data_IF_558367504661
#
_entry.id   IF_558367504661
#
_cell.length_a   1.000
_cell.length_b   1.000
_cell.length_c   1.000
_cell.angle_alpha   90.00
_cell.angle_beta   90.00
_cell.angle_gamma   90.00
#
_symmetry.space_group_name_H-M   'P 1'
#
loop_
_entity.id
_entity.type
_entity.pdbx_description
1 polymer ?
#
# COMPACT_ATOMS: atom_id res chain seq x y z
N UNK A 1 24.62 -0.28 11.88
CA UNK A 1 25.64 0.75 11.72
C UNK A 1 27.10 1.37 12.01
N UNK A 2 27.90 1.59 10.79
CA UNK A 2 28.92 1.46 10.73
C UNK A 2 29.53 2.65 10.57
N UNK A 3 30.39 3.61 11.51
CA UNK A 3 31.39 4.83 11.70
C UNK A 3 32.56 4.43 10.65
N UNK A 4 32.49 5.39 9.31
CA UNK A 4 34.06 5.58 8.34
C UNK A 4 35.00 6.63 9.16
N UNK A 5 35.79 6.04 9.45
CA UNK A 5 36.91 7.41 10.19
C UNK A 5 38.21 6.28 9.46
N UNK A 6 39.16 7.52 9.00
CA UNK A 6 40.63 7.63 8.30
C UNK A 6 40.48 6.13 8.47
N UNK A 7 40.28 5.19 7.10
CA UNK A 7 40.10 3.99 6.41
C UNK A 7 40.01 3.12 7.48
N UNK A 8 38.86 3.03 8.64
CA UNK A 8 38.40 1.91 9.23
C UNK A 8 36.97 2.09 8.98
N UNK A 9 36.29 1.08 9.14
CA UNK A 9 34.95 1.00 9.49
C UNK A 9 34.93 0.36 10.96
N UNK A 10 34.21 0.83 11.90
CA UNK A 10 33.48 0.51 13.24
C UNK A 10 32.35 0.64 13.51
N UNK A 11 31.70 -0.85 13.93
CA UNK A 11 30.33 -1.05 14.25
C UNK A 11 29.98 0.15 15.33
N UNK A 12 29.59 1.14 15.15
CA UNK A 12 28.42 1.95 16.27
C UNK A 12 27.44 1.29 17.04
N UNK A 13 26.26 0.70 16.25
CA UNK A 13 25.48 -0.08 16.37
C UNK A 13 25.09 -0.59 15.96
N UNK A 14 24.23 -1.86 16.20
CA UNK A 14 23.15 -2.41 15.83
C UNK A 14 21.60 -3.00 16.36
N UNK A 15 20.41 -3.20 15.87
CA UNK A 15 19.41 -3.72 16.17
C UNK A 15 19.15 -5.13 15.53
N UNK A 16 18.33 -6.19 15.60
CA UNK A 16 17.80 -7.51 15.26
C UNK A 16 16.48 -6.65 14.30
N UNK A 17 16.51 -7.51 13.00
CA UNK A 17 15.44 -7.25 12.53
C UNK A 17 14.42 -8.78 13.11
N UNK A 18 12.80 -8.62 12.75
CA UNK A 18 12.10 -9.61 12.99
C UNK A 18 12.63 -10.72 12.63
N UNK A 19 12.04 -11.68 13.15
CA UNK A 19 12.74 -13.32 12.72
C UNK A 19 11.60 -13.29 11.56
N UNK A 20 10.78 -13.11 11.04
CA UNK A 20 9.95 -13.56 9.64
C UNK A 20 10.61 -12.79 8.48
N UNK A 21 12.14 -12.23 8.61
CA UNK A 21 12.73 -11.39 7.41
C UNK A 21 13.05 -12.70 6.28
N UNK A 22 12.86 -12.79 5.53
CA UNK A 22 13.32 -13.52 4.62
C UNK A 22 14.42 -13.07 3.49
N UNK A 23 14.32 -11.59 3.22
CA UNK A 23 15.14 -10.54 2.47
C UNK A 23 14.69 -9.30 2.09
N UNK A 24 15.55 -8.33 2.47
CA UNK A 24 15.31 -6.94 2.56
C UNK A 24 14.87 -6.56 1.30
N UNK A 25 13.70 -5.82 1.06
CA UNK A 25 13.40 -5.26 -0.24
C UNK A 25 14.22 -4.00 -0.72
N UNK A 26 13.29 -3.03 0.75
CA UNK A 26 14.05 -1.65 0.51
C UNK A 26 14.21 -0.96 1.76
N UNK A 27 15.32 -0.21 1.79
CA UNK A 27 15.77 0.85 3.35
C UNK A 27 15.59 1.99 2.91
N UNK A 28 14.77 2.57 3.93
CA UNK A 28 14.14 4.11 3.77
C UNK A 28 14.54 4.57 5.25
N UNK A 29 15.69 5.93 4.77
CA UNK A 29 16.07 6.82 6.29
C UNK A 29 14.63 7.78 6.38
N UNK A 30 13.76 8.02 7.59
CA UNK A 30 13.10 8.93 7.68
C UNK A 30 12.93 9.37 9.31
N UNK A 31 12.25 10.70 9.99
CA UNK A 31 12.81 10.86 11.02
C UNK A 31 11.14 10.56 11.66
N UNK A 32 11.74 10.57 13.18
CA UNK A 32 10.46 10.10 14.24
C UNK A 32 9.83 11.32 14.08
N UNK A 33 8.57 11.08 15.00
CA UNK A 33 7.74 12.53 15.94
C UNK A 33 8.72 13.39 16.00
N UNK A 34 9.83 13.07 16.84
CA UNK A 34 10.49 14.01 18.10
C UNK A 34 11.91 14.54 17.19
N UNK A 35 11.80 14.55 15.90
CA UNK A 35 12.93 15.15 15.20
C UNK A 35 14.23 13.98 14.47
N UNK A 36 14.17 12.73 15.46
CA UNK A 36 15.25 11.85 15.46
C UNK A 36 15.30 10.56 14.53
N UNK A 37 16.67 10.09 14.27
CA UNK A 37 16.32 9.32 12.88
C UNK A 37 15.57 8.01 12.99
N UNK A 38 15.06 7.88 12.14
CA UNK A 38 14.57 6.49 11.88
C UNK A 38 14.95 5.58 10.59
N UNK A 39 15.40 4.15 10.79
CA UNK A 39 15.16 3.37 9.48
C UNK A 39 14.62 2.50 9.56
N UNK A 40 13.70 2.77 8.25
CA UNK A 40 12.51 1.93 7.54
C UNK A 40 12.91 1.01 6.69
N UNK A 41 12.55 0.14 7.19
CA UNK A 41 13.02 -1.81 6.59
C UNK A 41 11.97 -2.75 6.02
N UNK A 42 11.97 -2.22 4.73
CA UNK A 42 10.77 -3.20 4.04
C UNK A 42 11.14 -4.38 3.57
N UNK A 43 10.73 -5.63 4.50
CA UNK A 43 11.80 -7.10 4.07
C UNK A 43 10.42 -8.27 3.75
N UNK A 44 10.36 -8.69 2.49
CA UNK A 44 9.76 -10.22 2.31
C UNK A 44 9.85 -11.10 3.83
N UNK A 45 8.54 -11.46 4.26
CA UNK A 45 8.09 -12.27 4.89
C UNK A 45 8.46 -13.99 4.81
N UNK A 46 9.12 -14.88 5.48
CA UNK A 46 8.94 -16.18 5.46
C UNK A 46 7.73 -16.87 5.24
N UNK A 47 6.78 -16.03 5.71
CA UNK A 47 5.66 -16.43 5.73
C UNK A 47 4.19 -16.04 4.58
N UNK A 48 5.35 -15.32 3.42
CA UNK A 48 4.22 -14.55 2.61
C UNK A 48 3.72 -13.32 3.35
N UNK A 49 4.03 -12.20 1.75
CA UNK A 49 3.94 -11.06 2.11
C UNK A 49 4.89 -10.33 2.73
N UNK A 50 5.06 -9.08 3.47
CA UNK A 50 6.05 -8.21 4.05
C UNK A 50 6.07 -7.48 5.19
N UNK A 51 6.69 -7.02 6.08
CA UNK A 51 7.00 -6.85 7.04
C UNK A 51 8.18 -5.62 7.13
N UNK A 52 7.71 -4.96 8.52
CA UNK A 52 8.61 -3.34 8.25
C UNK A 52 9.75 -3.58 9.83
N UNK A 53 10.10 -3.69 9.73
CA UNK A 53 11.23 -2.84 11.13
C UNK A 53 11.71 -1.34 10.99
N UNK A 54 11.36 -0.78 12.28
CA UNK A 54 11.38 0.24 12.48
C UNK A 54 12.67 0.85 13.34
N UNK A 55 14.00 1.08 12.56
CA UNK A 55 14.75 1.22 13.84
C UNK A 55 15.48 2.29 14.50
N UNK A 56 14.94 3.22 15.30
CA UNK A 56 15.25 4.35 15.95
C UNK A 56 16.73 4.31 16.17
N UNK A 57 17.31 5.45 16.05
CA UNK A 57 18.79 5.49 16.51
C UNK A 57 19.06 6.25 17.12
N UNK A 58 19.98 6.56 18.06
CA UNK A 58 20.18 7.85 19.15
C UNK A 58 21.28 7.50 19.66
N UNK A 59 22.59 8.11 19.42
CA UNK A 59 23.90 8.13 19.79
C UNK A 59 24.18 6.80 19.19
N UNK A 60 24.58 5.66 20.07
CA UNK A 60 25.32 4.65 19.71
C UNK A 60 24.50 3.56 20.15
N UNK A 61 22.75 3.78 20.34
CA UNK A 61 21.85 2.79 20.27
C UNK A 61 21.19 2.72 19.07
N UNK A 62 21.16 1.67 19.06
CA UNK A 62 19.51 1.13 17.82
C UNK A 62 18.40 0.30 18.48
N UNK A 63 17.44 0.53 18.37
CA UNK A 63 16.08 -0.27 18.49
C UNK A 63 15.53 -0.25 17.69
N UNK A 64 14.88 -2.05 17.61
CA UNK A 64 13.69 -1.67 16.52
C UNK A 64 12.44 -1.37 17.18
N UNK A 65 11.73 -0.90 16.89
CA UNK A 65 10.22 -0.15 17.89
C UNK A 65 9.36 -1.46 17.32
N UNK A 66 9.17 -1.94 16.09
CA UNK A 66 7.72 -2.38 15.49
C UNK A 66 8.55 -4.11 15.82
N UNK A 67 9.49 -4.56 16.06
CA UNK A 67 9.70 -5.65 16.56
C UNK A 67 9.02 -6.14 18.57
N UNK A 68 8.40 -7.40 18.32
CA UNK A 68 7.31 -7.77 19.47
C UNK A 68 8.52 -8.72 20.59
N UNK A 69 8.84 -8.07 21.55
CA UNK A 69 9.92 -8.65 22.21
C UNK A 69 10.02 -9.46 23.14
N UNK A 70 9.13 -10.56 22.69
CA UNK A 70 9.20 -11.98 23.56
C UNK A 70 8.95 -13.00 22.58
N UNK A 71 8.31 -12.40 21.34
CA UNK A 71 8.30 -13.62 20.39
C UNK A 71 9.25 -13.49 19.08
N UNK A 72 9.89 -12.39 19.15
CA UNK A 72 10.76 -11.49 18.00
C UNK A 72 10.09 -11.16 16.81
N UNK A 73 8.73 -11.37 16.68
CA UNK A 73 7.69 -11.04 15.76
C UNK A 73 7.38 -9.74 15.26
N UNK A 74 7.59 -9.87 13.88
CA UNK A 74 6.82 -8.14 13.25
C UNK A 74 5.69 -8.19 12.50
N UNK A 75 4.94 -9.45 13.10
CA UNK A 75 3.26 -9.19 13.14
C UNK A 75 2.46 -8.09 12.77
N UNK A 76 2.80 -7.10 13.14
CA UNK A 76 2.36 -5.65 14.02
C UNK A 76 2.21 -4.86 12.55
N UNK A 77 3.37 -5.06 11.33
CA UNK A 77 3.96 -4.29 10.09
C UNK A 77 3.26 -5.37 9.38
N UNK A 78 2.79 -6.78 9.44
CA UNK A 78 2.33 -7.81 8.68
C UNK A 78 1.10 -6.73 7.37
N UNK A 79 1.33 -7.22 5.75
CA UNK A 79 1.02 -7.05 4.90
C UNK A 79 0.59 -8.28 3.49
N UNK A 80 -0.10 -8.66 3.19
CA UNK A 80 0.30 -9.59 2.06
C UNK A 80 0.79 -8.56 0.67
N UNK A 81 0.56 -7.20 0.54
CA UNK A 81 0.65 -6.26 -0.84
C UNK A 81 2.17 -6.16 -0.86
N UNK A 82 2.80 -6.12 -1.67
CA UNK A 82 4.32 -5.70 -2.18
C UNK A 82 4.47 -4.21 -2.44
N UNK A 83 3.76 -3.55 -1.34
CA UNK A 83 4.05 -1.84 -0.58
C UNK A 83 4.86 -1.60 0.09
N UNK A 84 5.29 -0.46 -0.37
CA UNK A 84 6.79 -0.16 0.96
C UNK A 84 6.31 0.79 1.69
N UNK A 85 6.77 1.49 2.66
CA UNK A 85 6.60 2.44 3.50
C UNK A 85 7.08 3.42 2.87
N UNK A 86 6.40 4.90 3.32
CA UNK A 86 6.48 5.57 2.59
C UNK A 86 5.88 6.91 3.65
N UNK A 87 6.36 7.98 3.23
CA UNK A 87 5.77 9.73 3.97
C UNK A 87 4.06 9.80 2.95
N UNK A 88 2.99 9.41 3.18
CA UNK A 88 2.17 9.21 2.15
C UNK A 88 1.36 10.55 2.07
N UNK A 89 1.24 11.07 3.16
CA UNK A 89 0.55 12.37 3.78
C UNK A 89 1.76 13.70 3.56
N UNK A 90 3.11 12.99 3.35
CA UNK A 90 3.68 14.54 2.99
C UNK A 90 4.40 15.49 4.30
N UNK A 91 4.46 14.68 5.94
CA UNK A 91 4.63 15.10 6.71
C UNK A 91 6.46 15.07 7.18
N UNK A 92 6.65 14.32 6.21
CA UNK A 92 8.20 14.08 6.55
C UNK A 92 8.52 12.95 6.90
N UNK A 93 7.47 12.14 7.84
CA UNK A 93 7.41 10.94 8.96
C UNK A 93 7.13 9.62 7.70
N UNK A 94 7.62 8.70 8.13
CA UNK A 94 7.51 7.45 7.00
C UNK A 94 6.08 6.91 7.90
N UNK A 95 4.98 6.51 6.60
CA UNK A 95 3.88 5.74 7.51
C UNK A 95 4.24 4.17 6.65
N UNK A 96 3.82 3.08 7.87
CA UNK A 96 3.94 2.05 7.83
C UNK A 96 2.44 1.53 7.19
N UNK A 97 2.16 0.95 6.01
CA UNK A 97 1.22 0.16 5.50
C UNK A 97 1.22 -1.16 6.15
N UNK A 98 0.02 -1.92 6.43
CA UNK A 98 -0.30 -3.11 7.63
C UNK A 98 -1.83 -3.45 6.78
N UNK A 99 -1.70 -4.58 7.07
CA UNK A 99 -3.26 -5.24 6.09
C UNK A 99 -4.12 -5.03 6.71
N UNK A 100 -5.48 -4.03 6.35
CA UNK A 100 -6.72 -3.99 6.59
C UNK A 100 -7.66 -5.47 6.99
N UNK A 101 -7.06 -6.53 6.87
CA UNK A 101 -7.62 -7.58 7.23
C UNK A 101 -6.79 -8.13 7.81
N UNK A 102 -6.99 -8.02 9.54
CA UNK A 102 -6.54 -8.80 10.53
C UNK A 102 -6.64 -10.46 10.33
N UNK A 103 -5.89 -11.10 10.54
CA UNK A 103 -5.27 -12.49 9.90
C UNK A 103 -6.48 -13.36 11.43
N UNK A 104 -6.68 -13.18 12.25
CA UNK A 104 -7.73 -13.71 12.70
C UNK A 104 -9.26 -13.74 12.27
N UNK A 105 -9.22 -13.30 11.00
CA UNK A 105 -10.95 -13.22 10.63
C UNK A 105 -10.79 -14.00 9.06
N UNK A 106 -10.73 -15.62 9.18
CA UNK A 106 -11.00 -16.56 9.19
C UNK A 106 -10.88 -16.18 7.25
N UNK A 107 -11.03 -16.23 5.91
CA UNK A 107 -11.14 -16.97 4.98
C UNK A 107 -12.49 -16.25 4.05
N UNK A 108 -13.42 -15.83 4.57
CA UNK A 108 -14.90 -14.93 3.91
C UNK A 108 -14.68 -14.16 3.70
N UNK A 109 -13.66 -13.12 3.93
CA UNK A 109 -13.67 -11.87 3.37
C UNK A 109 -12.94 -12.08 1.67
N UNK A 110 -13.91 -11.38 0.93
CA UNK A 110 -13.06 -11.47 -0.75
C UNK A 110 -11.60 -11.30 -1.31
N UNK A 111 -11.00 -12.57 -1.70
CA UNK A 111 -9.49 -12.19 -1.75
C UNK A 111 -9.09 -10.82 -2.54
N UNK A 112 -9.96 -9.91 -3.13
CA UNK A 112 -9.44 -8.57 -3.66
C UNK A 112 -9.44 -7.61 -2.15
N UNK A 113 -10.47 -7.53 -0.99
CA UNK A 113 -9.73 -6.67 0.01
C UNK A 113 -8.62 -6.84 0.48
N UNK A 114 -7.85 -8.12 0.24
CA UNK A 114 -6.44 -7.90 0.96
C UNK A 114 -5.35 -6.89 0.58
N UNK A 115 -6.02 -6.47 -0.43
CA UNK A 115 -5.30 -5.21 -1.90
C UNK A 115 -5.66 -3.54 -0.16
N UNK A 116 -6.28 -3.57 0.24
CA UNK A 116 -6.88 -2.84 1.11
C UNK A 116 -5.75 -2.42 2.62
N UNK A 117 -5.28 -1.95 2.25
CA UNK A 117 -3.71 -1.24 3.19
C UNK A 117 -4.50 -0.06 4.18
N UNK A 118 -4.04 -0.48 5.33
CA UNK A 118 -3.85 0.60 6.54
C UNK A 118 -2.79 1.58 6.79
N UNK A 119 -2.26 2.67 6.86
CA UNK A 119 -1.06 3.19 6.91
C UNK A 119 -1.03 4.35 8.18
N UNK A 120 0.13 3.61 9.01
CA UNK A 120 0.36 3.89 10.36
C UNK A 120 1.42 4.56 10.86
N UNK A 121 1.53 5.43 11.76
CA UNK A 121 2.79 5.26 12.38
C UNK A 121 2.76 4.53 13.71
N UNK A 122 4.18 4.34 13.93
CA UNK A 122 4.48 3.30 15.54
C UNK A 122 5.40 4.47 16.06
N UNK A 123 5.34 4.18 17.34
CA UNK A 123 6.74 4.70 18.06
C UNK A 123 6.49 4.08 19.74
N UNK A 124 7.64 3.57 19.72
CA UNK A 124 7.91 2.94 21.29
C UNK A 124 7.17 1.39 21.12
N UNK A 125 6.88 1.06 19.60
CA UNK A 125 6.35 -0.54 19.23
C UNK A 125 5.04 -0.60 19.71
N UNK A 126 4.43 0.64 19.63
CA UNK A 126 2.78 0.55 19.64
C UNK A 126 2.30 1.86 18.04
N UNK A 127 1.25 1.12 17.69
CA UNK A 127 0.42 1.81 16.89
C UNK A 127 0.18 3.46 17.39
N UNK A 128 0.34 4.41 16.76
CA UNK A 128 0.36 5.70 17.42
C UNK A 128 -1.10 6.60 16.52
N UNK A 129 -1.09 5.93 15.29
CA UNK A 129 -2.32 6.35 14.51
C UNK A 129 -2.82 6.20 13.33
N UNK A 130 -4.08 5.57 12.87
CA UNK A 130 -4.31 5.66 11.58
C UNK A 130 -4.21 6.92 10.63
N UNK A 131 -3.41 7.12 9.51
CA UNK A 131 -2.78 8.28 8.37
C UNK A 131 -3.97 8.26 7.45
N UNK A 132 -3.95 6.85 6.65
CA UNK A 132 -4.91 6.60 5.87
C UNK A 132 -4.88 5.29 5.56
N UNK A 133 -6.41 5.49 4.69
CA UNK A 133 -6.47 3.82 4.07
C UNK A 133 -6.12 4.13 2.40
N UNK A 134 -5.65 3.08 1.93
CA UNK A 134 -5.50 2.68 0.33
C UNK A 134 -6.24 1.28 -0.01
N UNK A 135 -6.33 1.40 -1.65
CA UNK A 135 -6.47 0.10 -2.21
C UNK A 135 -5.39 -0.11 -3.03
N UNK A 136 -4.45 -1.08 -3.41
CA UNK A 136 -3.65 -1.24 -4.31
C UNK A 136 -3.95 -1.99 -5.15
N UNK A 137 -3.85 -1.89 -6.50
CA UNK A 137 -3.64 -3.03 -7.45
C UNK A 137 -2.05 -2.87 -7.99
N UNK A 138 -1.20 -3.45 -7.24
CA UNK A 138 0.46 -3.71 -7.39
C UNK A 138 0.56 -3.84 -9.24
N UNK A 139 0.29 -4.89 -9.46
CA UNK A 139 0.46 -5.74 -10.60
C UNK A 139 0.09 -4.88 -11.60
N UNK A 140 -1.14 -4.06 -11.38
CA UNK A 140 -1.59 -2.68 -12.51
C UNK A 140 -0.79 -1.56 -12.10
N UNK A 141 -0.15 -1.34 -11.11
CA UNK A 141 1.02 0.31 -11.09
C UNK A 141 -0.10 1.02 -10.39
N UNK A 142 -1.04 1.28 -10.05
CA UNK A 142 -1.98 1.86 -8.99
C UNK A 142 -2.57 2.01 -8.27
N UNK A 143 -2.82 3.26 -7.10
CA UNK A 143 -3.69 2.70 -5.89
C UNK A 143 -4.45 4.01 -5.82
N UNK A 144 -5.57 3.98 -4.84
CA UNK A 144 -6.66 4.79 -4.45
C UNK A 144 -6.53 4.81 -3.44
N UNK A 145 -6.84 6.28 -2.64
CA UNK A 145 -7.19 6.95 -1.55
C UNK A 145 -8.55 6.36 -0.90
N UNK A 146 -8.50 5.46 -0.09
CA UNK A 146 -9.87 5.06 0.36
C UNK A 146 -11.02 5.94 0.95
N UNK A 147 -11.86 6.08 0.20
CA UNK A 147 -12.86 7.29 1.13
C UNK A 147 -13.59 7.24 2.05
N UNK A 148 -12.96 8.13 3.31
CA UNK A 148 -13.42 7.73 4.23
C UNK A 148 -14.86 7.64 4.79
N UNK A 149 -15.71 8.10 3.89
CA UNK A 149 -17.20 7.68 3.85
C UNK A 149 -17.73 6.26 2.95
N UNK A 150 -16.55 5.47 2.53
CA UNK A 150 -16.72 4.06 1.94
C UNK A 150 -16.23 3.07 3.08
N UNK A 151 -16.16 3.52 4.32
CA UNK A 151 -15.56 2.21 5.14
C UNK A 151 -15.56 1.11 5.12
N UNK A 152 -16.10 0.42 5.63
CA UNK A 152 -16.42 -1.24 5.46
C UNK A 152 -17.35 -2.16 4.71
N UNK A 153 -18.39 -0.74 4.30
CA UNK A 153 -19.07 -1.37 3.50
C UNK A 153 -19.09 -1.28 2.03
N UNK A 154 -17.87 -1.00 1.41
CA UNK A 154 -17.71 -1.53 0.11
C UNK A 154 -17.20 -2.31 -0.43
N UNK A 155 -17.14 -3.18 -0.79
CA UNK A 155 -16.37 -4.11 -1.15
C UNK A 155 -15.30 -4.10 -3.06
N UNK A 156 -14.94 -4.35 -3.59
CA UNK A 156 -13.97 -5.00 -4.55
C UNK A 156 -14.00 -5.71 -5.26
N UNK A 157 -14.69 -6.15 -6.40
CA UNK A 157 -14.04 -7.08 -7.24
C UNK A 157 -12.86 -7.04 -8.74
N UNK A 158 -12.89 -7.69 -8.71
CA UNK A 158 -11.69 -7.93 -10.07
C UNK A 158 -12.14 -8.06 -11.74
N UNK A 159 -11.54 -7.89 -12.55
CA UNK A 159 -11.54 -8.43 -13.64
C UNK A 159 -10.26 -8.73 -14.40
N UNK A 160 -10.17 -9.56 -15.68
CA UNK A 160 -9.11 -9.49 -15.89
C UNK A 160 -9.42 -10.03 -17.66
N UNK A 161 -9.09 -9.08 -19.42
CA UNK A 161 -9.45 -10.38 -19.89
C UNK A 161 -8.94 -8.84 -21.22
N UNK A 162 -8.10 -9.73 -22.10
CA UNK A 162 -7.15 -9.53 -23.46
C UNK A 162 -6.84 -8.19 -23.02
N UNK A 163 -5.98 -7.87 -22.33
CA UNK A 163 -4.95 -6.32 -22.09
C UNK A 163 -6.23 -5.61 -21.28
N UNK A 164 -7.10 -5.85 -21.04
CA UNK A 164 -8.32 -4.28 -19.75
C UNK A 164 -8.10 -5.21 -18.82
N UNK A 165 -7.66 -5.09 -17.47
CA UNK A 165 -8.08 -4.95 -16.42
C UNK A 165 -9.01 -3.75 -15.68
N UNK A 166 -10.02 -4.54 -15.06
CA UNK A 166 -11.38 -3.70 -14.37
C UNK A 166 -11.61 -4.01 -12.97
N UNK A 167 -11.40 -2.96 -11.78
CA UNK A 167 -11.24 -2.80 -10.23
C UNK A 167 -12.75 -2.06 -10.22
N UNK A 168 -13.74 -2.76 -10.05
CA UNK A 168 -15.03 -2.36 -9.45
C UNK A 168 -15.09 -2.33 -7.73
N UNK A 169 -15.43 -0.96 -7.53
CA UNK A 169 -15.73 -0.87 -5.77
C UNK A 169 -17.65 -0.56 -6.31
N UNK A 170 -18.12 -1.48 -5.15
CA UNK A 170 -19.67 -1.81 -4.87
C UNK A 170 -19.99 -1.68 -3.67
N UNK A 171 -21.29 -1.41 -3.27
CA UNK A 171 -22.15 -1.55 -2.11
C UNK A 171 -22.75 -2.84 -2.01
N UNK A 172 -22.42 -3.99 -0.74
CA UNK A 172 -23.27 -4.99 -0.60
C UNK A 172 -24.96 -4.77 0.10
N UNK A 173 -25.62 -4.23 -1.12
CA UNK A 173 -26.72 -3.85 0.27
C UNK A 173 -27.65 -4.82 0.41
N UNK A 174 -27.56 -6.07 -0.03
CA UNK A 174 -27.88 -7.83 0.37
C UNK A 174 -27.40 -8.72 0.22
N UNK A 175 -27.72 -9.83 1.13
CA UNK A 175 -26.80 -11.05 1.09
C UNK A 175 -26.79 -12.18 0.02
N UNK A 176 -27.76 -11.51 -1.22
CA UNK A 176 -28.34 -12.27 -2.11
C UNK A 176 -27.29 -11.65 -3.33
N UNK A 177 -26.37 -12.98 -3.77
CA UNK A 177 -25.86 -12.85 -4.84
C UNK A 177 -25.93 -12.01 -6.06
N UNK A 178 -24.84 -11.29 -6.86
CA UNK A 178 -25.85 -10.12 -7.32
C UNK A 178 -25.98 -10.53 -8.72
N UNK A 179 -27.81 -10.30 -8.67
CA UNK A 179 -28.49 -10.71 -9.92
C UNK A 179 -27.70 -9.85 -11.11
N UNK A 180 -27.76 -10.12 -12.64
CA UNK A 180 -27.71 -9.12 -13.24
C UNK A 180 -28.44 -7.73 -13.39
N UNK A 181 -27.23 -6.76 -13.52
CA UNK A 181 -28.19 -5.14 -14.19
C UNK A 181 -28.15 -4.34 -12.78
N UNK A 182 -28.21 -4.61 -11.24
CA UNK A 182 -28.38 -4.00 -10.12
C UNK A 182 -27.07 -4.23 -9.16
N UNK A 183 -25.80 -3.83 -9.48
CA UNK A 183 -24.73 -3.82 -8.95
C UNK A 183 -24.85 -2.04 -8.78
N UNK A 184 -25.11 -1.95 -7.10
CA UNK A 184 -24.96 -0.85 -6.89
C UNK A 184 -23.25 -0.54 -6.56
N UNK A 185 -23.07 -0.07 -7.85
CA UNK A 185 -21.42 0.49 -8.52
C UNK A 185 -20.83 1.77 -7.78
N UNK A 186 -20.12 2.29 -7.24
CA UNK A 186 -19.43 3.33 -6.96
C UNK A 186 -18.88 4.11 -8.17
N UNK A 187 -17.74 3.05 -8.52
CA UNK A 187 -16.64 3.84 -9.30
C UNK A 187 -15.63 2.04 -9.91
N UNK A 188 -15.54 2.19 -11.32
CA UNK A 188 -14.68 0.97 -11.33
C UNK A 188 -13.42 1.67 -12.63
N UNK A 189 -12.51 1.51 -11.96
CA UNK A 189 -11.18 1.54 -12.87
C UNK A 189 -10.27 0.85 -13.74
N UNK A 190 -10.60 1.29 -15.06
CA UNK A 190 -10.08 0.28 -15.61
C UNK A 190 -8.57 0.58 -16.43
N UNK A 191 -8.26 -0.43 -16.71
CA UNK A 191 -6.38 -0.28 -17.06
C UNK A 191 -6.54 -1.04 -18.46
N UNK A 192 -5.91 -0.08 -19.51
CA UNK A 192 -5.96 -0.68 -20.59
C UNK A 192 -4.14 -0.81 -20.83
N UNK A 193 -3.64 -1.85 -21.16
CA UNK A 193 -2.50 -2.57 -21.42
C UNK A 193 -2.06 -2.93 -23.07
N UNK A 194 -0.73 -3.33 -23.84
CA UNK A 194 -0.73 -3.46 -24.94
C UNK A 194 -1.70 -2.90 -25.86
N UNK A 195 -2.12 -3.75 -26.89
CA UNK A 195 -2.87 -2.97 -28.26
C UNK A 195 -4.13 -2.75 -27.76
N UNK A 196 -4.45 -2.97 -26.71
CA UNK A 196 -5.95 -2.43 -26.07
C UNK A 196 -6.16 -1.01 -25.39
N UNK A 197 -4.60 -0.28 -25.50
CA UNK A 197 -4.72 1.22 -25.63
C UNK A 197 -4.83 2.30 -26.56
N UNK A 198 -5.10 2.04 -27.18
CA UNK A 198 -5.61 2.77 -28.40
C UNK A 198 -6.87 2.18 -29.00
N UNK A 199 -7.47 1.48 -28.48
CA UNK A 199 -8.65 1.28 -29.14
C UNK A 199 -9.55 2.41 -28.34
N UNK A 200 -10.94 2.81 -28.94
CA UNK A 200 -12.32 4.04 -28.68
C UNK A 200 -12.48 3.58 -27.50
N UNK A 201 -12.02 4.35 -26.50
CA UNK A 201 -12.94 4.03 -25.08
C UNK A 201 -14.36 4.47 -24.82
N UNK A 202 -14.45 3.32 -24.79
CA UNK A 202 -16.40 3.87 -24.82
C UNK A 202 -16.76 4.86 -23.61
N UNK A 203 -17.98 5.87 -24.58
CA UNK A 203 -18.36 6.74 -24.10
C UNK A 203 -18.79 7.43 -22.47
N UNK A 204 -18.78 6.03 -21.86
CA UNK A 204 -18.79 6.32 -20.36
C UNK A 204 -17.70 6.30 -19.46
N UNK A 205 -16.59 5.60 -20.28
CA UNK A 205 -15.26 5.95 -19.50
C UNK A 205 -14.49 7.08 -19.50
N UNK A 206 -14.01 7.68 -18.75
CA UNK A 206 -13.05 9.43 -18.69
C UNK A 206 -12.19 8.52 -18.30
N UNK A 207 -10.62 9.06 -18.85
CA UNK A 207 -9.19 9.14 -18.63
C UNK A 207 -8.68 9.94 -17.00
N UNK A 208 -7.95 8.85 -16.80
CA UNK A 208 -7.10 9.30 -15.30
C UNK A 208 -5.95 9.83 -15.73
N UNK A 209 -5.18 8.69 -16.76
CA UNK A 209 -3.39 8.96 -16.63
C UNK A 209 -3.15 7.92 -18.22
N UNK A 210 -2.03 8.05 -18.43
CA UNK A 210 -1.52 7.66 -19.90
C UNK A 210 -0.47 7.42 -19.53
N UNK A 211 0.14 6.49 -19.02
CA UNK A 211 2.32 5.95 -19.27
C UNK A 211 2.24 5.60 -20.81
N UNK A 212 3.47 5.82 -20.62
CA UNK A 212 4.48 4.73 -21.94
C UNK A 212 3.53 3.22 -22.46
N UNK A 213 3.15 2.67 -21.15
CA UNK A 213 2.85 1.48 -21.27
C UNK A 213 1.67 0.90 -20.36
N UNK A 214 0.28 2.02 -20.32
CA UNK A 214 -1.18 1.91 -19.75
C UNK A 214 -1.23 3.09 -19.74
N UNK A 215 -2.74 2.84 -20.58
CA UNK A 215 -3.98 3.96 -20.09
C UNK A 215 -5.12 3.96 -18.71
N UNK A 216 -4.97 4.69 -17.91
CA UNK A 216 -5.57 4.66 -16.99
C UNK A 216 -7.50 4.85 -17.11
N UNK A 217 -8.10 4.80 -16.61
CA UNK A 217 -10.08 5.28 -17.05
C UNK A 217 -10.89 4.81 -15.87
N UNK A 218 -11.78 5.91 -15.56
CA UNK A 218 -13.17 4.92 -14.55
C UNK A 218 -13.80 5.92 -15.48
N UNK A 219 -15.11 4.83 -14.65
CA UNK A 219 -16.43 5.24 -14.61
C UNK A 219 -17.41 5.16 -13.55
N UNK A 220 -18.00 5.65 -13.15
CA UNK A 220 -18.98 6.44 -12.01
C UNK A 220 -20.02 5.74 -12.25
N UNK A 221 -20.85 5.44 -11.04
CA UNK A 221 -22.23 4.83 -11.21
C UNK A 221 -23.41 5.49 -10.39
N UNK A 222 -23.39 5.77 -9.10
CA UNK A 222 -23.96 6.59 -8.33
C UNK A 222 -23.43 7.97 -7.86
N UNK A 223 -23.28 8.71 -8.47
CA UNK A 223 -22.59 10.58 -8.08
C UNK A 223 -23.67 11.24 -7.33
N UNK A 224 -25.09 10.73 -7.12
CA UNK A 224 -25.77 11.14 -6.12
C UNK A 224 -25.68 10.81 -4.49
N UNK A 225 -25.47 9.11 -4.22
CA UNK A 225 -25.82 9.15 -3.36
C UNK A 225 -24.06 9.74 -1.89
N UNK A 226 -24.89 9.53 -0.59
CA UNK A 226 -23.51 9.54 0.04
C UNK A 226 -22.63 8.97 -0.06
N UNK A 227 -22.25 8.03 -0.71
CA UNK A 227 -21.04 7.02 -0.99
C UNK A 227 -20.17 7.41 -2.43
N UNK A 228 -21.22 7.94 -3.34
CA UNK A 228 -20.98 8.71 -4.37
C UNK A 228 -19.23 8.77 -4.45
N UNK A 229 -18.63 9.23 -5.70
CA UNK A 229 -17.91 10.28 -6.05
C UNK A 229 -17.90 11.04 -7.38
N UNK A 230 -17.14 12.40 -7.29
CA UNK A 230 -16.73 13.43 -8.24
C UNK A 230 -15.91 12.99 -9.07
N UNK A 231 -16.39 13.27 -10.06
CA UNK A 231 -14.57 12.99 -11.33
C UNK A 231 -13.77 14.04 -10.75
N UNK A 232 -13.38 15.06 -9.77
CA UNK A 232 -12.65 15.99 -9.23
C UNK A 232 -12.21 14.58 -8.30
N UNK A 233 -12.90 14.40 -7.66
CA UNK A 233 -12.63 13.20 -6.00
C UNK A 233 -11.91 11.74 -7.00
N UNK A 234 -12.21 11.77 -7.57
CA UNK A 234 -11.88 10.30 -8.33
C UNK A 234 -9.93 10.25 -8.67
N UNK A 235 -10.01 12.14 -9.78
CA UNK A 235 -8.67 12.58 -10.01
C UNK A 235 -7.81 12.00 -8.90
N UNK A 236 -7.90 13.01 -7.82
CA UNK A 236 -7.32 13.64 -6.56
C UNK A 236 -7.10 12.32 -5.63
N UNK A 237 -8.01 11.14 -5.27
CA UNK A 237 -7.91 10.18 -5.31
C UNK A 237 -6.68 9.25 -6.04
N UNK A 238 -6.80 8.96 -7.20
CA UNK A 238 -6.23 8.01 -7.64
C UNK A 238 -4.87 8.77 -8.39
N UNK A 239 -3.69 7.45 -7.85
CA UNK A 239 -2.53 7.59 -7.98
C UNK A 239 -1.68 6.20 -8.80
N UNK A 240 -0.75 6.83 -9.80
CA UNK A 240 0.60 5.77 -10.01
C UNK A 240 1.43 4.95 -9.16
N UNK A 241 1.20 4.00 -9.04
CA UNK A 241 2.38 3.65 -8.65
C UNK A 241 4.14 3.96 -9.46
N UNK A 242 4.80 4.28 -9.51
CA UNK A 242 5.83 4.55 -10.08
C UNK A 242 7.06 3.65 -9.60
N UNK A 243 7.31 2.41 -10.21
CA UNK A 243 8.78 1.67 -10.12
C UNK A 243 10.11 2.52 -10.05
N UNK A 244 10.22 2.40 -8.82
CA UNK A 244 12.20 3.19 -8.63
C UNK A 244 12.72 2.36 -9.24
N UNK A 245 13.20 2.45 -10.11
CA UNK A 245 14.59 1.87 -10.58
C UNK A 245 15.92 1.91 -9.47
N UNK A 246 15.33 0.37 -8.99
CA UNK A 246 16.93 0.30 -8.05
C UNK A 246 18.21 0.60 -9.19
N UNK A 247 18.76 1.49 -9.61
CA UNK A 247 19.90 1.48 -10.47
C UNK A 247 20.94 1.15 -8.98
N UNK A 248 21.15 -0.25 -8.85
CA UNK A 248 22.36 -1.22 -8.07
C UNK A 248 23.35 -0.92 -9.01
N UNK A 249 23.76 0.64 -7.96
CA UNK A 249 25.63 1.03 -8.57
C UNK A 249 26.16 -0.05 -7.54
N UNK A 250 26.55 -0.63 -8.32
CA UNK A 250 28.36 -1.00 -8.28
C UNK A 250 29.36 0.08 -7.99
N UNK A 251 28.88 -0.45 -6.39
CA UNK A 251 30.37 0.61 -5.98
C UNK A 251 31.29 -0.03 -6.75
N UNK A 252 32.49 0.34 -7.44
CA UNK A 252 34.11 -0.01 -7.50
C UNK A 252 34.86 0.96 -6.56
#
# INVERSE_FOLDING_TARGET
MYAYRGNTYKLICEAPLCAEVKTVGRMKVGKTENGGTQICIDSMSVNGGYVTDLISISGSRAVNETIDEASHSGILTWRPASVFSTDIDGDGILEVPTSAVRESQGESQGSDLRNKLIWKHFKGGEEVGQVATTYHSVSEEWYINWPGRWENVVNVSRYSSSGISVTTFYLTETAEAPHEGKRNELLSIYVFSGESRTNSIGGSIKILRQTSTKTYGYSLFDIRSERGLTDTEVTELFHTIDKEWNSGGYIQ
#
